data_IF_543962432003
#
_entry.id   IF_543962432003
#
_cell.length_a   1.000
_cell.length_b   1.000
_cell.length_c   1.000
_cell.angle_alpha   90.00
_cell.angle_beta   90.00
_cell.angle_gamma   90.00
#
_symmetry.space_group_name_H-M   'P 1'
#
loop_
_entity.id
_entity.type
_entity.pdbx_description
1 polymer ?
#
# COMPACT_ATOMS: atom_id res chain seq x y z
N UNK A 1 -14.47 -22.78 -17.36
CA UNK A 1 -14.13 -21.66 -16.73
C UNK A 1 -13.50 -22.40 -15.64
N UNK A 2 -12.42 -21.62 -15.46
CA UNK A 2 -10.93 -22.04 -13.87
C UNK A 2 -11.57 -21.34 -12.84
N UNK A 3 -11.48 -22.47 -11.15
CA UNK A 3 -11.95 -21.68 -10.38
C UNK A 3 -10.89 -20.25 -10.11
N UNK A 4 -11.64 -19.90 -9.58
CA UNK A 4 -10.63 -18.28 -8.84
C UNK A 4 -9.72 -18.73 -8.18
N UNK A 5 -8.43 -18.19 -8.22
CA UNK A 5 -6.99 -18.33 -7.39
C UNK A 5 -7.78 -17.95 -5.90
N UNK A 6 -6.76 -19.15 -5.22
CA UNK A 6 -6.90 -19.29 -3.64
C UNK A 6 -6.37 -17.71 -3.14
N UNK A 7 -6.45 -17.13 -1.80
CA UNK A 7 -6.11 -16.21 -1.35
C UNK A 7 -4.00 -16.05 -1.06
N UNK A 8 -3.84 -17.74 -0.93
CA UNK A 8 -2.71 -17.71 -0.95
C UNK A 8 -1.55 -17.66 -2.43
N UNK A 9 -2.49 -18.12 -3.39
CA UNK A 9 -1.65 -17.57 -4.98
C UNK A 9 -1.70 -16.29 -5.16
N UNK A 10 -2.08 -14.99 -4.38
CA UNK A 10 -2.14 -13.87 -4.61
C UNK A 10 -1.26 -13.13 -3.83
N UNK A 11 -0.49 -12.04 -4.53
CA UNK A 11 0.30 -11.04 -3.86
C UNK A 11 -0.30 -9.52 -4.14
N UNK A 12 -0.88 -9.06 -2.68
CA UNK A 12 -1.34 -7.70 -2.99
C UNK A 12 -0.41 -7.19 -3.17
N UNK A 13 -0.40 -5.44 -3.90
CA UNK A 13 0.50 -4.35 -4.27
C UNK A 13 -0.41 -2.79 -4.15
N UNK A 14 0.14 -2.27 -2.86
CA UNK A 14 0.09 -0.75 -2.89
C UNK A 14 0.56 -0.04 -3.63
N UNK A 15 0.25 1.06 -4.53
CA UNK A 15 0.79 1.53 -5.58
C UNK A 15 0.72 3.14 -4.60
N UNK A 16 2.08 3.49 -4.06
CA UNK A 16 2.29 4.80 -3.13
C UNK A 16 3.12 5.46 -4.08
N UNK A 17 3.78 5.52 -5.27
CA UNK A 17 4.52 6.12 -6.23
C UNK A 17 3.80 7.51 -6.81
N UNK A 18 2.64 8.11 -6.64
CA UNK A 18 2.26 9.13 -7.20
C UNK A 18 2.99 10.51 -6.95
N UNK A 19 2.76 11.42 -7.78
CA UNK A 19 3.66 13.15 -7.32
C UNK A 19 2.85 13.73 -6.89
N UNK A 20 1.31 13.34 -6.61
CA UNK A 20 0.86 14.09 -5.40
C UNK A 20 1.28 15.62 -5.56
N UNK A 21 0.74 16.08 -7.02
CA UNK A 21 0.80 17.50 -7.26
C UNK A 21 -0.29 18.32 -6.72
N UNK A 22 -1.57 17.64 -7.29
CA UNK A 22 -2.84 18.45 -6.63
C UNK A 22 -3.43 18.23 -4.73
N UNK A 23 -2.26 17.74 -4.31
CA UNK A 23 -1.38 17.88 -2.52
C UNK A 23 -0.60 18.52 -2.39
N UNK A 24 0.29 19.44 -3.31
CA UNK A 24 1.06 20.62 -3.29
C UNK A 24 2.40 19.52 -3.22
N UNK A 25 2.60 18.34 -3.94
CA UNK A 25 3.56 17.51 -4.08
C UNK A 25 4.27 16.72 -2.71
N UNK A 26 2.75 16.57 -1.93
CA UNK A 26 3.21 16.09 -0.56
C UNK A 26 3.03 14.63 -1.26
N UNK A 27 3.89 13.45 -0.16
CA UNK A 27 3.40 12.12 -0.63
C UNK A 27 2.19 11.58 -0.21
N UNK A 28 1.36 11.47 -0.84
CA UNK A 28 -0.25 11.30 -0.39
C UNK A 28 -0.31 9.96 0.77
N UNK A 29 0.60 8.98 0.19
CA UNK A 29 0.27 7.60 0.73
C UNK A 29 0.88 7.93 2.59
N UNK A 30 1.31 8.77 2.78
CA UNK A 30 1.65 9.24 4.27
C UNK A 30 1.27 10.20 4.76
N UNK A 31 0.44 10.81 3.93
CA UNK A 31 -0.89 11.70 4.72
C UNK A 31 -2.04 11.29 5.82
N UNK A 32 -1.92 12.03 7.13
CA UNK A 32 -2.60 11.51 8.22
C UNK A 32 -4.48 11.61 7.31
N UNK A 33 -5.01 10.76 7.44
CA UNK A 33 -6.34 10.42 7.88
C UNK A 33 -7.59 9.71 9.07
N UNK A 34 -7.87 10.22 9.73
CA UNK A 34 -8.77 9.58 11.19
C UNK A 34 -7.44 8.89 11.93
N UNK A 35 -6.48 9.65 11.84
CA UNK A 35 -5.37 9.60 13.13
C UNK A 35 -4.41 8.27 12.09
N UNK A 36 -4.25 7.65 10.95
CA UNK A 36 -3.65 6.66 10.14
C UNK A 36 -2.87 7.63 9.11
N UNK A 37 -1.76 6.82 8.32
CA UNK A 37 -1.45 7.24 7.33
C UNK A 37 -2.21 6.51 6.55
N UNK A 38 -3.19 7.37 4.63
CA UNK A 38 -3.55 6.81 3.66
C UNK A 38 -2.99 5.44 3.01
N UNK A 39 -1.69 4.86 3.45
CA UNK A 39 -1.17 3.69 2.59
C UNK A 39 -1.22 2.37 4.33
N UNK A 40 -1.44 3.12 5.62
CA UNK A 40 -2.36 2.05 6.14
C UNK A 40 -3.45 1.43 6.35
N UNK A 41 -4.59 2.24 6.19
CA UNK A 41 -5.98 2.03 5.59
C UNK A 41 -6.23 1.24 4.26
N UNK A 42 -5.34 1.58 3.41
CA UNK A 42 -5.20 0.60 2.14
C UNK A 42 -4.26 -0.86 2.33
N UNK A 43 -3.63 -0.70 3.48
CA UNK A 43 -2.94 -2.05 3.56
C UNK A 43 -3.82 -2.99 4.58
N UNK A 44 -4.66 -2.21 5.66
CA UNK A 44 -5.31 -3.07 6.49
C UNK A 44 -6.80 -3.49 5.35
N UNK A 45 -6.97 -2.85 4.69
CA UNK A 45 -7.99 -3.39 3.67
C UNK A 45 -7.77 -4.34 2.82
N UNK A 46 -5.78 -4.51 1.96
CA UNK A 46 -6.02 -5.25 1.41
C UNK A 46 -5.72 -6.86 2.00
N UNK A 47 -4.63 -6.51 3.04
CA UNK A 47 -3.80 -8.08 4.10
C UNK A 47 -5.03 -9.57 3.78
N UNK A 48 -6.05 -9.03 4.59
CA UNK A 48 -7.36 -10.06 4.58
C UNK A 48 -7.32 -11.11 3.31
N UNK A 49 -7.05 -10.21 2.13
CA UNK A 49 -7.61 -10.80 1.05
C UNK A 49 -6.22 -11.77 0.27
N UNK A 50 -5.45 -11.28 0.42
CA UNK A 50 -4.13 -12.09 -0.23
C UNK A 50 -2.86 -12.79 1.09
N UNK A 51 -1.95 -13.47 0.39
CA UNK A 51 -1.10 -14.21 1.08
C UNK A 51 0.07 -13.05 1.49
N UNK A 52 0.57 -12.10 0.54
CA UNK A 52 1.55 -11.23 0.71
C UNK A 52 1.15 -9.66 0.44
N UNK A 53 1.83 -8.45 1.24
CA UNK A 53 1.13 -7.21 1.01
C UNK A 53 2.54 -6.78 0.71
N UNK A 54 3.05 -6.39 -0.53
CA UNK A 54 3.98 -5.31 -1.18
C UNK A 54 3.44 -3.30 -1.32
N UNK A 55 4.44 -3.15 -1.35
CA UNK A 55 4.23 -1.75 -1.91
C UNK A 55 5.34 -1.03 -2.80
N UNK A 56 4.79 -0.61 -3.54
CA UNK A 56 5.55 0.19 -5.07
C UNK A 56 5.60 1.82 -4.33
N UNK A 57 6.69 2.31 -3.97
CA UNK A 57 7.40 4.00 -3.61
C UNK A 57 8.39 4.75 -4.61
N UNK A 58 8.11 5.20 -4.83
CA UNK A 58 9.63 6.26 -5.47
C UNK A 58 9.93 6.93 -4.38
N UNK A 59 9.76 7.42 -3.68
CA UNK A 59 10.53 8.07 -2.43
C UNK A 59 9.60 7.97 -1.17
N UNK A 60 10.26 8.19 0.12
CA UNK A 60 10.12 7.87 1.13
C UNK A 60 10.73 6.35 2.31
N UNK A 61 11.11 5.68 1.04
CA UNK A 61 11.29 4.19 1.05
C UNK A 61 11.50 3.42 2.79
N UNK A 62 12.11 4.18 3.24
CA UNK A 62 12.27 3.91 5.22
C UNK A 62 10.88 3.70 5.52
N UNK A 63 10.24 5.15 5.17
CA UNK A 63 8.56 5.27 5.85
C UNK A 63 7.85 4.41 5.44
N UNK A 64 8.06 3.68 4.47
CA UNK A 64 6.64 2.81 3.84
C UNK A 64 7.72 1.35 4.13
N UNK A 65 8.99 0.97 4.74
CA UNK A 65 9.36 -0.28 4.79
C UNK A 65 9.34 -0.70 6.62
N UNK A 66 9.29 0.33 7.27
CA UNK A 66 8.82 0.53 8.54
C UNK A 66 7.25 0.08 8.82
N UNK A 67 6.56 0.04 8.01
CA UNK A 67 5.00 -0.58 7.99
C UNK A 67 4.84 -2.04 7.62
N UNK A 68 6.14 -2.99 8.10
CA UNK A 68 6.07 -4.58 7.49
C UNK A 68 5.88 -5.00 5.94
N UNK A 69 5.55 -3.82 5.73
CA UNK A 69 5.19 -4.82 3.74
C UNK A 69 6.89 -4.58 3.15
N UNK A 70 7.17 -5.13 2.56
CA UNK A 70 8.12 -5.25 1.17
C UNK A 70 7.71 -4.32 -0.19
N UNK A 71 8.94 -3.21 0.38
CA UNK A 71 8.91 -1.85 -0.44
C UNK A 71 10.20 -2.13 -1.51
#
# INVERSE_FOLDING_TARGET
MTAPPSREAITGLVLAGGRGQRLGGVDKGLQPWQGRALVDHAIARLAPQVATVMISANRHLADYASRGARV
#
